data_IF_967139955410
#
_entry.id   IF_967139955410
#
_cell.length_a   1.000
_cell.length_b   1.000
_cell.length_c   1.000
_cell.angle_alpha   90.00
_cell.angle_beta   90.00
_cell.angle_gamma   90.00
#
_symmetry.space_group_name_H-M   'P 1'
#
loop_
_entity.id
_entity.type
_entity.pdbx_description
1 polymer ?
#
# COMPACT_ATOMS: atom_id res chain seq x y z
N UNK A 1 -12.37 41.19 -44.46
CA UNK A 1 -13.03 41.01 -43.57
C UNK A 1 -12.96 39.40 -43.36
N UNK A 2 -12.58 38.45 -44.42
CA UNK A 2 -12.60 36.97 -43.93
C UNK A 2 -11.28 36.56 -43.61
N UNK A 3 -9.88 36.94 -43.95
CA UNK A 3 -8.41 36.84 -43.46
C UNK A 3 -8.85 36.94 -42.15
N UNK A 4 -9.13 38.03 -41.48
CA UNK A 4 -8.91 38.10 -39.75
C UNK A 4 -9.50 36.92 -38.79
N UNK A 5 -11.13 36.72 -39.50
CA UNK A 5 -12.05 35.83 -38.92
C UNK A 5 -11.33 34.00 -38.85
N UNK A 6 -10.52 33.58 -39.79
CA UNK A 6 -9.80 33.01 -40.26
C UNK A 6 -8.60 32.53 -39.51
N UNK A 7 -8.06 33.44 -39.14
CA UNK A 7 -6.52 33.53 -38.20
C UNK A 7 -7.36 33.74 -37.02
N UNK A 8 -8.36 34.29 -36.29
CA UNK A 8 -8.85 33.95 -35.34
C UNK A 8 -9.04 32.75 -35.00
N UNK A 9 -10.12 32.05 -35.95
CA UNK A 9 -10.52 30.54 -35.81
C UNK A 9 -9.07 29.45 -35.49
N UNK A 10 -8.32 29.88 -36.39
CA UNK A 10 -6.72 29.01 -36.54
C UNK A 10 -6.03 28.95 -34.94
N UNK A 11 -5.95 30.45 -34.14
CA UNK A 11 -5.44 30.77 -33.33
C UNK A 11 -6.19 30.10 -32.04
N UNK A 12 -7.55 30.18 -31.97
CA UNK A 12 -8.42 29.87 -30.96
C UNK A 12 -8.41 28.21 -30.71
N UNK A 13 -8.10 27.57 -32.25
CA UNK A 13 -7.85 25.65 -32.52
C UNK A 13 -6.59 25.52 -32.32
N UNK A 14 -5.64 26.31 -32.46
CA UNK A 14 -4.00 26.07 -31.89
C UNK A 14 -4.13 26.32 -30.56
N UNK A 15 -4.86 26.67 -29.85
CA UNK A 15 -4.71 27.02 -28.41
C UNK A 15 -5.57 26.21 -27.26
N UNK A 16 -6.53 25.75 -27.99
CA UNK A 16 -7.72 24.25 -27.44
C UNK A 16 -7.18 23.18 -27.58
N UNK A 17 -6.15 23.16 -28.66
CA UNK A 17 -4.89 21.96 -28.75
C UNK A 17 -4.04 22.14 -27.94
N UNK A 18 -3.33 22.97 -28.04
CA UNK A 18 -2.03 23.27 -26.91
C UNK A 18 -2.55 23.03 -25.28
N UNK A 19 -3.49 23.53 -24.76
CA UNK A 19 -4.81 23.61 -23.29
C UNK A 19 -5.04 22.08 -23.04
N UNK A 20 -5.62 21.01 -24.31
CA UNK A 20 -6.02 19.97 -24.57
C UNK A 20 -4.70 19.03 -24.44
N UNK A 21 -3.87 19.31 -25.18
CA UNK A 21 -2.60 18.34 -25.60
C UNK A 21 -1.57 18.64 -24.27
N UNK A 22 -1.45 19.69 -23.27
CA UNK A 22 -0.61 20.04 -21.99
C UNK A 22 -1.58 19.86 -21.03
N UNK A 23 -2.93 19.46 -21.08
CA UNK A 23 -4.07 18.57 -19.89
C UNK A 23 -3.82 17.41 -20.14
N UNK A 24 -3.77 16.75 -20.82
CA UNK A 24 -3.63 15.23 -21.49
C UNK A 24 -2.06 14.77 -21.03
N UNK A 25 -1.05 15.27 -21.60
CA UNK A 25 0.33 15.83 -21.02
C UNK A 25 0.47 15.70 -19.52
N UNK A 26 -0.12 16.10 -18.92
CA UNK A 26 0.23 16.50 -17.46
C UNK A 26 -0.51 15.57 -16.85
N UNK A 27 -1.76 14.74 -16.99
CA UNK A 27 -3.06 14.01 -16.50
C UNK A 27 -2.34 12.26 -17.18
N UNK A 28 -1.71 12.01 -18.53
CA UNK A 28 -1.74 11.16 -19.03
C UNK A 28 0.07 10.74 -19.29
N UNK A 29 0.59 11.14 -19.08
CA UNK A 29 2.25 11.37 -19.65
C UNK A 29 3.07 11.08 -18.73
N UNK A 30 2.65 10.46 -17.24
CA UNK A 30 3.82 9.70 -16.18
C UNK A 30 4.42 11.10 -15.89
N UNK A 31 4.11 12.50 -16.01
CA UNK A 31 4.51 13.90 -15.41
C UNK A 31 4.09 13.33 -13.89
N UNK A 32 3.04 12.75 -13.15
CA UNK A 32 2.61 12.80 -12.09
C UNK A 32 2.27 11.20 -12.03
N UNK A 33 2.91 10.05 -11.46
CA UNK A 33 2.68 8.96 -11.09
C UNK A 33 2.45 8.47 -9.53
N UNK A 34 1.65 7.76 -9.15
CA UNK A 34 1.91 7.13 -7.86
C UNK A 34 1.57 5.79 -7.87
N UNK A 35 2.27 4.94 -7.92
CA UNK A 35 2.05 3.33 -7.94
C UNK A 35 0.49 2.94 -7.48
N UNK A 36 0.11 1.75 -7.89
CA UNK A 36 -1.77 1.44 -7.47
C UNK A 36 -1.30 1.00 -5.80
N UNK A 37 -2.52 1.37 -5.22
CA UNK A 37 -2.65 0.72 -3.83
C UNK A 37 -2.02 -0.92 -3.93
N UNK A 38 -1.48 -1.25 -2.70
CA UNK A 38 -0.73 -2.66 -2.48
C UNK A 38 -2.34 -3.88 -2.47
N UNK A 39 -2.14 -4.50 -3.49
CA UNK A 39 -3.11 -5.97 -3.02
C UNK A 39 -2.75 -7.12 -3.65
N UNK A 40 -3.26 -8.24 -3.61
CA UNK A 40 -3.23 -9.38 -3.48
C UNK A 40 -2.46 -9.57 -5.15
N UNK A 41 -1.57 -10.16 -5.19
CA UNK A 41 -0.46 -11.04 -6.80
C UNK A 41 -1.85 -11.58 -7.62
N UNK A 42 -1.83 -11.36 -8.30
CA UNK A 42 -2.74 -11.96 -9.37
C UNK A 42 -2.81 -13.11 -9.80
N UNK A 43 -3.05 -14.38 -9.61
CA UNK A 43 -2.39 -15.69 -9.55
C UNK A 43 -2.19 -15.82 -11.18
N UNK A 44 -0.75 -16.36 -11.00
CA UNK A 44 0.30 -16.61 -12.06
C UNK A 44 -0.64 -17.20 -12.93
N UNK A 45 -0.91 -17.06 -14.11
CA UNK A 45 -1.43 -17.85 -15.18
C UNK A 45 -0.49 -19.25 -15.42
N UNK A 46 -1.14 -20.32 -15.33
CA UNK A 46 -0.13 -21.44 -15.29
C UNK A 46 -0.05 -22.06 -16.70
N UNK A 47 1.31 -21.57 -16.83
CA UNK A 47 1.73 -21.96 -17.98
C UNK A 47 1.69 -23.59 -17.98
N UNK A 48 0.90 -24.00 -19.17
CA UNK A 48 1.07 -25.57 -19.42
C UNK A 48 1.84 -25.47 -20.43
N UNK A 49 3.16 -26.30 -19.91
CA UNK A 49 4.59 -26.21 -20.68
C UNK A 49 5.81 -27.06 -20.32
N UNK A 50 5.76 -28.21 -20.71
CA UNK A 50 6.58 -28.75 -20.88
C UNK A 50 7.69 -29.36 -19.58
N UNK A 51 7.49 -30.22 -18.85
CA UNK A 51 8.32 -30.83 -17.38
C UNK A 51 9.90 -30.62 -18.02
N UNK A 52 10.55 -30.39 -17.12
CA UNK A 52 12.45 -30.96 -16.53
C UNK A 52 11.81 -31.07 -15.82
N UNK A 53 12.78 -32.68 -15.86
CA UNK A 53 13.20 -33.62 -14.74
C UNK A 53 13.95 -32.98 -13.46
N UNK A 54 14.04 -33.42 -12.39
CA UNK A 54 14.91 -33.35 -11.59
C UNK A 54 15.32 -32.18 -10.33
N UNK A 55 14.04 -31.42 -9.32
CA UNK A 55 14.34 -31.31 -8.15
C UNK A 55 13.36 -31.41 -6.98
N UNK A 56 13.67 -31.97 -6.00
CA UNK A 56 12.70 -32.31 -4.90
C UNK A 56 11.82 -31.02 -4.93
N UNK A 57 10.26 -31.45 -5.35
CA UNK A 57 9.36 -30.07 -4.97
C UNK A 57 9.27 -30.69 -3.39
N UNK A 58 9.18 -29.10 -3.09
CA UNK A 58 8.93 -29.03 -1.43
C UNK A 58 7.73 -29.76 -1.36
N UNK A 59 7.22 -30.75 -0.64
CA UNK A 59 5.80 -31.25 -0.37
C UNK A 59 5.17 -30.18 -0.07
N UNK A 60 3.74 -30.38 -0.28
CA UNK A 60 2.88 -28.47 0.00
C UNK A 60 2.59 -28.76 1.40
N UNK A 61 2.95 -27.85 2.43
CA UNK A 61 2.39 -27.83 3.54
C UNK A 61 0.71 -28.06 4.00
N UNK A 62 0.50 -29.24 3.79
CA UNK A 62 -1.02 -29.68 4.00
C UNK A 62 -2.10 -29.16 5.08
N UNK A 63 -2.57 -28.06 4.71
CA UNK A 63 -3.44 -27.31 5.70
C UNK A 63 -2.89 -26.28 6.31
N UNK A 64 -4.10 -25.11 5.97
CA UNK A 64 -3.53 -23.72 6.44
C UNK A 64 -3.61 -23.47 8.12
N UNK A 65 -4.36 -24.43 8.81
CA UNK A 65 -3.55 -24.24 9.94
C UNK A 65 -2.20 -24.34 10.74
N UNK A 66 -1.65 -23.49 11.65
CA UNK A 66 -0.58 -23.38 12.06
C UNK A 66 -0.32 -22.35 12.12
N UNK A 67 1.20 -21.91 12.62
CA UNK A 67 1.83 -20.93 13.51
C UNK A 67 2.75 -20.34 11.65
N UNK A 68 2.30 -18.72 11.79
CA UNK A 68 3.03 -18.18 10.51
C UNK A 68 3.77 -16.97 10.47
N UNK A 69 5.10 -16.61 9.96
CA UNK A 69 5.79 -15.75 10.10
C UNK A 69 5.97 -14.83 8.74
N UNK A 70 6.32 -13.19 9.01
CA UNK A 70 6.40 -12.59 8.09
C UNK A 70 8.00 -13.00 7.50
N UNK A 71 7.42 -12.95 5.90
CA UNK A 71 8.70 -13.46 5.48
C UNK A 71 9.04 -12.18 3.55
N UNK A 72 9.87 -12.31 3.09
CA UNK A 72 10.66 -12.11 2.56
C UNK A 72 9.49 -11.49 0.86
N UNK A 73 9.57 -10.61 0.28
CA UNK A 73 8.35 -9.48 -0.64
C UNK A 73 7.49 -9.17 -0.14
N UNK A 74 6.80 -9.01 1.62
CA UNK A 74 6.27 -8.04 2.29
C UNK A 74 6.44 -6.84 1.88
N UNK A 75 5.60 -5.78 1.97
CA UNK A 75 5.64 -4.46 1.73
C UNK A 75 4.76 -3.58 2.63
N UNK A 76 4.61 -2.85 2.99
CA UNK A 76 3.91 -1.72 4.38
C UNK A 76 4.01 -0.24 3.31
N UNK A 77 3.50 0.60 3.88
CA UNK A 77 3.30 2.16 3.82
C UNK A 77 2.07 2.71 4.06
N UNK A 78 2.21 4.02 3.42
CA UNK A 78 1.09 4.82 3.53
C UNK A 78 0.80 5.53 2.29
N UNK A 79 -0.33 5.53 2.15
CA UNK A 79 -0.69 6.30 0.91
C UNK A 79 -1.95 8.21 1.19
N UNK A 80 -1.01 9.28 0.63
CA UNK A 80 -2.29 10.51 1.38
C UNK A 80 -2.29 11.26 0.08
N UNK A 81 -2.95 12.12 0.22
CA UNK A 81 -3.20 13.58 -0.56
C UNK A 81 -2.50 14.68 -0.64
N UNK A 82 -1.75 14.85 -1.30
CA UNK A 82 -1.25 16.14 -1.50
C UNK A 82 -1.15 17.02 -2.28
N UNK A 83 -1.42 18.80 -1.74
CA UNK A 83 -1.56 19.48 -3.06
C UNK A 83 -0.72 20.58 -3.49
N UNK A 84 -0.03 20.47 -4.36
CA UNK A 84 1.00 21.27 -4.38
C UNK A 84 0.97 23.17 -4.88
N UNK A 85 1.36 23.79 -4.12
CA UNK A 85 1.50 25.11 -4.75
C UNK A 85 1.20 25.58 -6.29
N UNK A 86 0.16 26.17 -6.84
CA UNK A 86 -0.17 26.46 -8.38
C UNK A 86 -0.52 25.62 -9.12
N UNK A 87 -0.77 24.27 -8.23
CA UNK A 87 -1.45 22.79 -9.32
C UNK A 87 -3.35 22.86 -8.53
N UNK A 88 -4.18 22.52 -9.71
CA UNK A 88 -5.65 22.44 -9.48
C UNK A 88 -6.10 20.90 -8.73
N UNK A 89 -5.38 19.80 -8.73
CA UNK A 89 -5.30 18.79 -8.28
C UNK A 89 -4.47 17.91 -7.12
N UNK A 90 -5.42 17.22 -6.61
CA UNK A 90 -4.28 16.52 -5.50
C UNK A 90 -3.63 15.50 -5.99
N UNK A 91 -2.46 14.88 -5.55
CA UNK A 91 -1.45 13.86 -6.20
C UNK A 91 -1.51 13.06 -4.91
N UNK A 92 -1.22 11.43 -5.08
CA UNK A 92 -0.95 10.64 -4.00
C UNK A 92 0.58 10.66 -3.66
N UNK A 93 1.04 11.09 -2.57
CA UNK A 93 2.42 10.41 -2.40
C UNK A 93 2.23 9.40 -1.28
N UNK A 94 3.19 8.67 -1.90
CA UNK A 94 3.26 6.92 -1.85
C UNK A 94 4.84 6.71 -1.06
N UNK A 95 5.02 6.17 0.24
CA UNK A 95 5.56 5.79 0.54
C UNK A 95 6.19 4.78 1.28
N UNK A 96 6.78 3.47 0.96
CA UNK A 96 6.74 1.79 1.44
C UNK A 96 8.63 1.77 2.08
N UNK A 97 7.73 0.91 2.72
CA UNK A 97 9.16 -0.41 3.43
C UNK A 97 8.55 -1.60 3.63
N UNK A 98 10.11 -2.54 3.38
CA UNK A 98 10.18 -3.84 3.20
C UNK A 98 10.16 -4.26 4.54
N UNK A 99 10.91 -3.97 4.97
CA UNK A 99 11.04 -4.48 6.51
C UNK A 99 10.31 -4.40 7.66
N UNK A 100 9.66 -5.38 7.14
CA UNK A 100 8.43 -6.02 8.23
C UNK A 100 8.67 -7.17 9.00
N UNK A 101 8.32 -8.08 9.83
CA UNK A 101 8.37 -8.68 10.72
C UNK A 101 6.98 -9.03 11.19
N UNK A 102 6.92 -10.43 12.23
CA UNK A 102 5.74 -10.17 13.02
C UNK A 102 4.87 -11.68 12.30
N UNK A 103 3.87 -12.29 13.07
CA UNK A 103 3.34 -13.62 12.86
C UNK A 103 2.03 -13.44 13.19
N UNK A 104 1.10 -14.69 13.06
CA UNK A 104 -0.04 -15.14 13.04
C UNK A 104 -0.07 -16.96 13.34
N UNK A 105 -1.26 -17.07 13.96
CA UNK A 105 -1.65 -18.80 14.47
C UNK A 105 -2.96 -18.29 13.72
N UNK A 106 -3.38 -19.86 13.03
CA UNK A 106 -4.50 -19.61 12.31
C UNK A 106 -4.65 -21.54 12.47
N UNK A 107 -6.28 -21.46 13.27
CA UNK A 107 -6.68 -22.57 13.39
C UNK A 107 -8.01 -22.92 12.94
N UNK A 108 -8.65 -24.32 12.90
CA UNK A 108 -9.75 -25.00 12.09
C UNK A 108 -9.74 -25.33 10.70
N UNK A 109 -10.33 -25.45 9.60
CA UNK A 109 -10.59 -26.00 8.35
C UNK A 109 -12.12 -25.39 7.74
N UNK A 110 -12.09 -26.84 7.01
CA UNK A 110 -12.89 -26.77 6.05
C UNK A 110 -14.37 -25.41 6.33
N UNK A 111 -14.96 -25.80 7.44
CA UNK A 111 -15.93 -24.29 7.90
C UNK A 111 -15.54 -23.27 8.18
N UNK A 112 -14.67 -22.78 8.71
CA UNK A 112 -13.55 -21.87 8.85
C UNK A 112 -12.90 -21.31 9.16
N UNK A 113 -11.90 -19.88 9.27
CA UNK A 113 -10.91 -20.49 9.96
C UNK A 113 -10.66 -19.44 11.35
N UNK A 114 -10.28 -19.48 12.44
CA UNK A 114 -9.99 -18.71 13.46
C UNK A 114 -7.96 -17.96 13.78
N UNK A 115 -8.19 -16.92 13.07
CA UNK A 115 -6.63 -16.23 13.29
C UNK A 115 -6.71 -15.26 14.86
N UNK A 116 -5.38 -15.83 15.32
CA UNK A 116 -5.02 -15.47 16.57
C UNK A 116 -3.39 -15.28 16.70
N UNK A 117 -3.24 -14.80 17.92
CA UNK A 117 -1.55 -14.37 18.24
C UNK A 117 -1.30 -12.99 17.17
N UNK A 118 -2.30 -11.96 16.53
CA UNK A 118 -1.70 -11.20 15.23
C UNK A 118 -0.72 -10.40 15.37
N UNK A 119 0.11 -10.05 15.19
CA UNK A 119 1.48 -9.18 15.53
C UNK A 119 1.75 -8.59 14.28
N UNK A 120 2.12 -7.88 14.00
CA UNK A 120 2.67 -7.38 12.32
C UNK A 120 3.84 -6.08 13.02
N UNK A 121 4.99 -5.76 12.46
CA UNK A 121 5.55 -4.75 12.54
C UNK A 121 6.55 -4.30 11.10
N UNK A 122 6.25 -2.98 11.23
CA UNK A 122 6.82 -2.24 9.71
C UNK A 122 7.85 -1.22 10.39
N UNK A 123 9.55 -1.53 10.07
CA UNK A 123 10.29 -0.36 10.22
C UNK A 123 10.09 0.85 9.64
N UNK A 124 9.74 1.88 10.35
CA UNK A 124 9.36 2.95 9.46
C UNK A 124 10.51 3.77 9.34
N UNK A 125 11.86 3.73 9.41
CA UNK A 125 13.09 4.45 8.99
C UNK A 125 13.39 3.80 7.48
N UNK A 126 12.81 2.68 7.43
CA UNK A 126 13.34 2.06 5.84
C UNK A 126 11.96 2.77 4.71
N UNK A 127 11.46 3.62 5.37
CA UNK A 127 9.94 4.32 4.04
C UNK A 127 10.65 5.28 3.42
N UNK A 128 10.17 5.21 2.00
CA UNK A 128 11.41 5.35 0.83
C UNK A 128 9.60 5.94 0.04
N UNK A 129 9.60 7.36 -0.56
CA UNK A 129 8.70 8.11 -1.10
C UNK A 129 8.88 7.40 -2.57
N UNK A 130 8.07 6.52 -3.75
CA UNK A 130 8.26 5.66 -4.52
C UNK A 130 6.85 6.13 -5.39
N UNK A 131 5.82 7.48 -5.28
CA UNK A 131 5.72 8.36 -5.86
C UNK A 131 7.10 9.17 -7.48
N UNK A 132 6.09 9.80 -7.99
CA UNK A 132 7.07 10.20 -8.94
C UNK A 132 6.06 11.77 -9.33
N UNK A 133 6.91 13.03 -9.20
CA UNK A 133 6.25 13.99 -9.48
C UNK A 133 7.14 15.09 -10.37
N UNK A 134 7.03 15.28 -11.84
CA UNK A 134 8.13 16.42 -12.55
C UNK A 134 8.27 17.43 -11.87
N UNK A 135 9.59 17.69 -12.44
CA UNK A 135 10.65 18.62 -11.34
C UNK A 135 10.22 18.95 -9.89
N UNK A 136 10.26 17.59 -9.43
CA UNK A 136 10.21 17.80 -7.99
C UNK A 136 11.03 16.65 -7.37
N UNK A 137 12.00 16.82 -6.09
CA UNK A 137 12.26 15.54 -6.00
C UNK A 137 11.45 15.43 -4.44
N UNK A 138 10.67 13.90 -5.13
CA UNK A 138 9.78 13.78 -3.58
C UNK A 138 10.63 13.08 -2.18
N UNK A 139 12.09 12.59 -2.65
CA UNK A 139 13.01 11.79 -1.51
C UNK A 139 12.80 12.78 -0.74
N UNK A 140 12.58 13.95 -0.73
CA UNK A 140 12.75 14.93 0.39
C UNK A 140 11.85 15.22 1.48
N UNK A 141 10.70 14.35 0.75
CA UNK A 141 9.85 14.18 1.82
C UNK A 141 9.77 13.09 3.23
N UNK A 142 10.72 11.85 2.38
CA UNK A 142 11.05 10.96 3.62
C UNK A 142 12.14 11.28 4.83
N UNK A 143 13.01 12.53 4.66
CA UNK A 143 13.67 13.19 5.66
C UNK A 143 12.35 14.34 6.25
N UNK A 144 11.47 14.56 5.78
CA UNK A 144 10.61 15.34 6.63
C UNK A 144 9.92 14.72 7.30
N UNK A 145 9.31 13.68 6.28
CA UNK A 145 8.29 12.79 7.67
C UNK A 145 9.33 12.06 8.83
N UNK A 146 10.67 11.36 8.56
CA UNK A 146 11.01 11.19 9.32
C UNK A 146 11.92 11.76 10.81
N UNK A 147 11.68 13.47 10.32
CA UNK A 147 11.60 14.26 11.86
C UNK A 147 10.51 14.30 11.99
N UNK A 148 9.43 14.36 11.76
CA UNK A 148 7.95 14.85 12.05
C UNK A 148 7.37 13.79 12.77
N UNK A 149 7.75 12.61 12.34
CA UNK A 149 7.28 11.20 13.06
C UNK A 149 8.35 10.92 14.25
N UNK A 150 9.50 11.57 14.39
CA UNK A 150 10.37 11.68 15.64
C UNK A 150 10.73 10.19 15.38
N UNK A 151 11.12 9.41 14.04
CA UNK A 151 11.61 7.87 13.89
C UNK A 151 12.85 7.93 14.67
N UNK A 152 13.87 8.19 14.97
CA UNK A 152 14.36 8.18 16.11
C UNK A 152 14.31 7.55 17.69
N UNK A 153 13.12 8.25 18.08
CA UNK A 153 12.11 8.00 18.84
C UNK A 153 11.39 6.32 18.67
N UNK A 154 10.86 6.88 17.58
CA UNK A 154 9.43 5.62 17.43
C UNK A 154 9.48 5.36 15.84
N UNK A 155 10.69 4.62 15.89
CA UNK A 155 11.35 3.81 14.37
C UNK A 155 10.08 2.97 13.44
N UNK A 156 9.38 2.39 14.42
CA UNK A 156 8.45 1.34 14.05
C UNK A 156 7.35 1.66 14.27
N UNK A 157 5.91 1.21 13.68
CA UNK A 157 4.43 0.99 13.47
C UNK A 157 4.43 -0.30 13.92
N UNK A 158 2.98 -0.67 14.80
CA UNK A 158 2.83 -2.40 15.13
C UNK A 158 1.25 -2.35 15.13
N UNK A 159 0.80 -3.48 14.61
CA UNK A 159 -0.79 -3.74 14.53
C UNK A 159 -0.82 -5.29 15.39
N UNK A 160 -1.44 -4.89 16.45
CA UNK A 160 -1.65 -6.43 17.23
C UNK A 160 -3.19 -6.87 17.55
N UNK A 161 -3.74 -8.08 16.87
CA UNK A 161 -5.33 -8.41 17.37
C UNK A 161 -4.86 -9.50 17.87
N UNK A 162 -5.74 -9.95 19.21
CA UNK A 162 -6.66 -11.02 19.67
C UNK A 162 -6.62 -12.46 18.96
N UNK A 163 -7.58 -11.75 17.83
CA UNK A 163 -8.40 -12.55 16.69
C UNK A 163 -8.96 -12.10 15.55
N UNK A 164 -8.66 -13.13 14.80
CA UNK A 164 -10.03 -12.64 13.53
C UNK A 164 -10.42 -13.86 13.02
N UNK A 165 -11.70 -13.91 12.67
CA UNK A 165 -12.53 -14.69 11.61
C UNK A 165 -11.97 -14.70 10.21
N UNK A 166 -11.78 -15.84 9.44
CA UNK A 166 -12.55 -15.98 8.14
C UNK A 166 -13.18 -16.87 8.21
N UNK A 167 -14.56 -16.39 7.20
CA UNK A 167 -15.52 -17.39 6.91
C UNK A 167 -14.80 -17.79 5.38
N UNK A 168 -15.17 -19.53 5.78
CA UNK A 168 -15.11 -20.14 4.66
C UNK A 168 -13.72 -21.00 4.46
N UNK A 169 -13.08 -21.27 3.22
CA UNK A 169 -11.78 -21.42 3.21
C UNK A 169 -10.67 -20.49 2.49
N UNK A 170 -9.83 -20.86 3.13
CA UNK A 170 -8.28 -19.85 2.49
C UNK A 170 -7.42 -20.41 1.45
N UNK A 171 -8.02 -20.13 0.04
CA UNK A 171 -7.36 -21.15 -1.04
C UNK A 171 -6.52 -20.14 -1.91
N UNK A 172 -6.51 -20.55 -2.97
CA UNK A 172 -5.98 -19.42 -4.32
C UNK A 172 -6.59 -18.36 -4.44
N UNK A 173 -8.27 -18.70 -4.15
CA UNK A 173 -9.12 -17.39 -4.27
C UNK A 173 -8.81 -16.68 -3.04
N UNK A 174 -9.13 -15.02 -3.66
CA UNK A 174 -9.14 -14.40 -2.52
C UNK A 174 -10.16 -14.80 -1.40
N UNK A 175 -10.05 -14.73 -0.08
CA UNK A 175 -11.25 -14.24 0.85
C UNK A 175 -10.70 -13.32 1.48
N UNK A 176 -12.28 -12.44 1.81
CA UNK A 176 -12.18 -11.08 2.21
C UNK A 176 -12.47 -11.76 3.55
N UNK A 177 -11.97 -10.36 4.53
CA UNK A 177 -12.16 -10.45 6.04
C UNK A 177 -11.81 -8.94 6.54
N UNK A 178 -12.54 -8.73 7.90
CA UNK A 178 -11.83 -7.52 8.73
C UNK A 178 -11.22 -7.87 10.06
N UNK A 179 -10.54 -6.90 10.01
CA UNK A 179 -9.43 -7.48 11.40
C UNK A 179 -9.64 -6.24 12.18
N UNK A 180 -10.29 -6.32 13.29
CA UNK A 180 -10.11 -5.14 14.54
C UNK A 180 -8.88 -5.69 15.31
N UNK A 181 -8.05 -4.12 16.08
CA UNK A 181 -6.92 -4.64 16.62
C UNK A 181 -6.60 -3.18 17.04
N UNK A 182 -5.27 -3.08 17.48
CA UNK A 182 -4.47 -2.07 17.75
C UNK A 182 -3.67 -1.74 16.88
N UNK A 183 -3.52 -0.41 16.67
CA UNK A 183 -2.41 0.45 15.63
C UNK A 183 -1.51 1.04 16.86
N UNK A 184 -0.16 0.98 16.78
CA UNK A 184 0.70 2.31 17.23
C UNK A 184 1.22 2.43 16.63
N UNK A 185 1.36 3.99 16.30
CA UNK A 185 2.18 4.67 15.45
C UNK A 185 2.36 5.75 16.16
N UNK A 186 4.17 6.70 16.35
CA UNK A 186 4.15 7.92 17.16
C UNK A 186 4.05 7.66 18.20
N UNK A 187 4.65 5.84 18.69
CA UNK A 187 3.95 5.98 20.42
C UNK A 187 2.62 6.07 20.71
N UNK A 188 1.48 6.50 19.94
CA UNK A 188 -0.07 6.72 20.04
C UNK A 188 -0.25 5.10 19.65
N UNK A 189 -1.50 4.22 20.61
CA UNK A 189 -2.01 3.24 20.02
C UNK A 189 -3.50 3.41 20.11
N UNK A 190 -4.38 3.32 19.07
CA UNK A 190 -5.63 3.44 18.89
C UNK A 190 -6.16 2.18 18.12
N UNK A 191 -7.29 1.72 18.49
CA UNK A 191 -8.35 0.63 17.80
C UNK A 191 -8.71 0.73 16.85
N UNK A 192 -8.63 0.12 15.60
CA UNK A 192 -8.82 0.02 14.07
C UNK A 192 -8.77 -1.20 13.61
N UNK A 193 -10.00 -1.05 12.07
CA UNK A 193 -10.32 -2.01 11.35
C UNK A 193 -9.45 -2.14 9.83
N UNK A 194 -9.06 -2.84 10.21
CA UNK A 194 -7.93 -3.34 8.89
C UNK A 194 -9.52 -4.15 7.78
N UNK A 195 -9.33 -3.79 6.67
CA UNK A 195 -10.07 -4.11 5.67
C UNK A 195 -9.12 -5.33 4.61
N UNK A 196 -9.41 -6.37 4.83
CA UNK A 196 -8.17 -7.23 3.92
C UNK A 196 -8.69 -8.69 3.00
N UNK A 197 -7.49 -8.92 2.37
CA UNK A 197 -8.14 -9.74 1.63
C UNK A 197 -6.87 -10.95 1.96
N UNK A 198 -7.07 -12.60 1.72
CA UNK A 198 -5.84 -13.34 2.55
C UNK A 198 -6.32 -14.60 1.02
N UNK A 199 -5.16 -15.06 0.23
CA UNK A 199 -5.08 -16.04 -0.54
C UNK A 199 -4.06 -17.06 -0.21
N UNK A 200 -3.91 -18.38 -0.43
CA UNK A 200 -2.87 -18.93 -0.85
C UNK A 200 -2.20 -18.99 -2.15
N UNK A 201 -1.05 -19.07 -1.80
CA UNK A 201 -0.07 -18.45 -2.67
C UNK A 201 1.41 -19.69 -2.99
N UNK A 202 1.25 -20.77 -3.37
CA UNK A 202 2.32 -21.38 -3.28
C UNK A 202 2.00 -22.34 -1.66
N UNK A 203 3.18 -22.00 -1.19
CA UNK A 203 3.55 -22.84 0.03
C UNK A 203 3.13 -21.71 1.49
N UNK A 204 2.73 -20.53 1.00
CA UNK A 204 2.45 -18.95 1.72
C UNK A 204 1.43 -18.43 1.86
N UNK A 205 0.63 -17.93 2.32
CA UNK A 205 -0.20 -16.78 2.24
C UNK A 205 0.26 -15.73 2.79
N UNK A 206 -0.71 -15.32 1.31
CA UNK A 206 -0.44 -13.57 1.00
C UNK A 206 -1.65 -13.04 1.67
N UNK A 207 -1.88 -12.05 2.38
CA UNK A 207 -2.60 -11.04 3.36
C UNK A 207 -2.23 -9.51 2.66
N UNK A 208 -2.98 -8.43 1.63
CA UNK A 208 -3.07 -7.89 1.34
C UNK A 208 -4.09 -6.36 1.77
N UNK A 209 -4.39 -5.47 2.14
CA UNK A 209 -5.14 -4.48 3.00
C UNK A 209 -4.72 -3.60 2.90
N UNK A 210 -5.72 -2.49 3.85
CA UNK A 210 -5.57 -0.87 3.85
C UNK A 210 -6.03 -0.73 5.76
N UNK A 211 -5.73 0.57 5.98
CA UNK A 211 -6.77 1.07 7.25
C UNK A 211 -6.49 2.34 6.95
N UNK A 212 -7.70 2.76 6.83
CA UNK A 212 -7.72 4.55 7.22
C UNK A 212 -7.34 5.19 8.26
N UNK A 213 -6.58 5.86 8.44
CA UNK A 213 -6.62 7.14 9.83
C UNK A 213 -6.62 7.98 9.80
N UNK A 214 -6.60 9.32 10.44
CA UNK A 214 -6.34 10.50 10.86
C UNK A 214 -4.97 10.32 11.30
N UNK A 215 -4.12 11.33 10.95
CA UNK A 215 -2.94 11.90 11.58
C UNK A 215 -3.02 12.11 12.62
N UNK A 216 -3.67 13.34 13.16
CA UNK A 216 -3.58 13.89 14.42
C UNK A 216 -4.03 12.72 15.66
N UNK A 217 -4.88 11.75 14.91
CA UNK A 217 -4.96 10.74 16.39
C UNK A 217 -4.23 10.22 16.56
N UNK A 218 -3.25 9.82 15.89
CA UNK A 218 -1.49 9.50 16.51
C UNK A 218 -0.54 11.26 16.72
N UNK A 219 -1.22 11.73 17.05
CA UNK A 219 -0.15 13.00 17.29
C UNK A 219 0.55 13.50 16.63
N UNK A 220 0.15 13.14 15.26
CA UNK A 220 1.24 13.67 13.74
C UNK A 220 0.49 14.71 13.51
N UNK A 221 0.98 15.89 13.24
CA UNK A 221 0.28 17.36 12.33
C UNK A 221 0.41 16.97 10.75
N UNK A 222 -0.69 17.02 9.94
CA UNK A 222 -0.38 17.37 8.82
C UNK A 222 0.46 18.58 8.48
N UNK A 223 1.32 18.33 7.49
CA UNK A 223 2.16 19.11 6.74
C UNK A 223 1.44 19.77 6.02
N UNK A 224 1.54 21.33 6.09
CA UNK A 224 1.53 22.59 5.65
C UNK A 224 2.63 23.49 6.15
N UNK A 225 3.38 23.65 4.45
CA UNK A 225 4.42 24.16 3.98
C UNK A 225 4.22 25.29 2.70
N UNK A 226 4.84 26.21 2.50
CA UNK A 226 4.46 27.22 1.78
C UNK A 226 4.45 26.96 0.01
N UNK A 227 4.50 25.18 -0.11
CA UNK A 227 4.51 24.96 -1.30
C UNK A 227 4.14 23.55 -1.72
N UNK A 228 3.35 23.56 -0.18
CA UNK A 228 2.62 22.10 -0.69
C UNK A 228 2.06 21.35 0.88
N UNK A 229 0.62 21.45 0.60
CA UNK A 229 -0.52 20.55 1.94
C UNK A 229 -0.89 19.62 1.91
N UNK A 230 -0.56 18.97 2.51
CA UNK A 230 -0.90 17.51 3.07
C UNK A 230 -2.54 17.27 4.14
N UNK A 231 -3.17 16.35 3.42
CA UNK A 231 -4.37 15.99 4.34
C UNK A 231 -4.15 15.27 4.89
N UNK A 232 -4.99 15.08 6.39
CA UNK A 232 -5.17 14.51 7.73
C UNK A 232 -5.29 13.09 7.70
N UNK A 233 -6.40 12.83 6.66
CA UNK A 233 -6.34 11.38 6.35
C UNK A 233 -5.25 10.33 5.28
N UNK A 234 -5.17 9.72 5.89
CA UNK A 234 -3.84 8.56 5.34
C UNK A 234 -4.61 7.13 5.71
N UNK A 235 -4.31 6.86 4.06
CA UNK A 235 -4.61 5.05 4.09
C UNK A 235 -2.75 4.37 4.25
N UNK A 236 -2.91 3.27 5.67
CA UNK A 236 -2.06 2.92 5.60
C UNK A 236 -2.57 1.10 4.69
N UNK A 237 -1.13 1.27 3.95
CA UNK A 237 -1.87 -0.15 2.64
C UNK A 237 -0.27 -1.10 3.33
N UNK A 238 -0.56 -2.62 2.84
CA UNK A 238 0.02 -3.76 2.93
C UNK A 238 -0.12 -5.12 2.09
N UNK A 239 1.08 -5.54 1.80
CA UNK A 239 0.90 -6.76 1.23
C UNK A 239 2.39 -7.54 1.73
N UNK A 240 1.22 -8.69 2.68
CA UNK A 240 2.28 -9.18 3.94
C UNK A 240 2.45 -10.53 2.90
N UNK A 241 3.47 -11.24 3.24
CA UNK A 241 3.99 -12.94 2.76
C UNK A 241 3.94 -13.21 4.16
N UNK A 242 3.23 -14.47 4.23
CA UNK A 242 3.89 -15.23 5.38
C UNK A 242 4.13 -16.87 5.01
N UNK A 243 5.15 -17.31 5.37
CA UNK A 243 5.91 -18.43 5.59
C UNK A 243 5.50 -19.59 6.63
N UNK A 244 5.17 -20.69 6.71
CA UNK A 244 4.67 -21.33 7.71
C UNK A 244 5.82 -21.89 8.47
N UNK A 245 5.33 -21.74 9.54
CA UNK A 245 6.65 -21.94 11.08
C UNK A 245 6.58 -23.60 11.45
N UNK A 246 7.98 -24.04 10.64
CA UNK A 246 8.20 -25.93 10.90
C UNK A 246 7.53 -26.21 12.21
#
# INVERSE_FOLDING_TARGET
MKGRLLVVGIACLAGLALAGGGAYIYFFSGLRSSPSALGLSAPSPTVSGTTPSGSPAATPATGVAGSWTVTTGSVAGYRVKELFVGQTSKHDAVARTSTLSGGLTVSGGSSGYQVSAITLTAVLTGLTSVDSVAGRDVTQRDSFVSRQMDLEQFPDATFTASSASVDGTITSQPADASVSGKLTIHGVSKDVTATVKAQVTGAMIEIAGSVPIVMTDFGVTPPSVPFTTVDSQVTIEFDIFLAKVA
#
